data_IF_828216288854
#
_entry.id   IF_828216288854
#
_cell.length_a   1.000
_cell.length_b   1.000
_cell.length_c   1.000
_cell.angle_alpha   90.00
_cell.angle_beta   90.00
_cell.angle_gamma   90.00
#
_symmetry.space_group_name_H-M   'P 1'
#
loop_
_entity.id
_entity.type
_entity.pdbx_description
1 polymer ?
#
# COMPACT_ATOMS: atom_id res chain seq x y z
N UNK A 1 15.48 -5.58 27.92
CA UNK A 1 14.49 -6.42 27.74
C UNK A 1 13.86 -5.90 26.35
N UNK A 2 13.40 -7.11 25.15
CA UNK A 2 14.03 -8.37 25.05
C UNK A 2 13.39 -8.83 23.31
N UNK A 3 14.14 -9.47 22.73
CA UNK A 3 13.62 -9.77 21.41
C UNK A 3 13.91 -8.68 20.40
N UNK A 4 14.65 -9.33 19.36
CA UNK A 4 14.46 -7.98 18.54
C UNK A 4 13.29 -7.81 17.92
N UNK A 5 13.23 -6.85 17.32
CA UNK A 5 11.74 -6.36 16.45
C UNK A 5 10.89 -6.92 15.31
N UNK A 6 9.77 -7.29 14.48
CA UNK A 6 9.35 -7.91 13.99
C UNK A 6 9.58 -7.55 12.84
N UNK A 7 10.19 -6.63 12.54
CA UNK A 7 10.51 -5.91 11.11
C UNK A 7 11.47 -7.10 10.15
N UNK A 8 12.02 -7.42 10.16
CA UNK A 8 12.60 -9.11 9.30
C UNK A 8 11.94 -9.94 9.00
N UNK A 9 10.63 -10.33 9.70
CA UNK A 9 10.05 -10.76 9.08
C UNK A 9 9.10 -10.17 8.44
N UNK A 10 8.55 -8.69 8.32
CA UNK A 10 8.36 -7.96 7.87
C UNK A 10 8.85 -7.88 6.39
N UNK A 11 9.91 -7.52 6.66
CA UNK A 11 10.59 -7.01 5.61
C UNK A 11 10.76 -8.47 4.48
N UNK A 12 11.17 -9.42 5.01
CA UNK A 12 11.52 -10.95 4.39
C UNK A 12 9.64 -10.80 3.30
N UNK A 13 8.62 -10.77 4.04
CA UNK A 13 7.71 -10.64 3.69
C UNK A 13 7.02 -9.69 2.13
N UNK A 14 7.64 -8.64 2.46
CA UNK A 14 7.64 -7.50 1.58
C UNK A 14 8.67 -7.84 0.15
N UNK A 15 9.71 -8.65 0.31
CA UNK A 15 10.53 -9.23 -0.41
C UNK A 15 10.29 -9.79 -1.31
N UNK A 16 9.14 -10.87 -0.68
CA UNK A 16 9.17 -12.52 -1.28
C UNK A 16 7.66 -12.19 -1.69
N UNK A 17 7.18 -10.22 -1.69
CA UNK A 17 5.45 -10.06 -2.20
C UNK A 17 5.80 -9.67 -3.93
N UNK A 18 4.90 -10.27 -4.45
CA UNK A 18 4.74 -9.36 -6.14
C UNK A 18 4.18 -7.97 -5.88
N UNK A 19 3.13 -7.81 -4.91
CA UNK A 19 2.15 -6.96 -4.68
C UNK A 19 1.92 -6.54 -3.20
N UNK A 20 1.91 -5.22 -2.83
CA UNK A 20 2.22 -4.76 -1.53
C UNK A 20 0.85 -3.81 -1.35
N UNK A 21 -0.29 -4.16 -0.38
CA UNK A 21 -1.22 -3.45 0.28
C UNK A 21 -1.08 -3.05 1.43
N UNK A 22 -1.05 -1.26 1.20
CA UNK A 22 -1.01 -0.83 2.67
C UNK A 22 -2.48 -0.66 3.00
N UNK A 23 -2.61 -1.25 4.17
CA UNK A 23 -3.91 -0.86 4.63
C UNK A 23 -3.59 -0.10 5.67
N UNK A 24 -4.58 1.37 5.52
CA UNK A 24 -4.58 1.96 6.72
C UNK A 24 -5.97 3.23 7.59
N UNK A 25 -6.61 2.96 8.95
CA UNK A 25 -7.28 4.16 8.88
C UNK A 25 -6.47 5.75 8.63
N UNK A 26 -7.96 5.92 8.89
CA UNK A 26 -7.74 7.66 8.34
C UNK A 26 -7.77 8.20 9.92
N UNK A 27 -6.76 8.74 10.00
CA UNK A 27 -6.71 9.61 11.91
C UNK A 27 -6.01 10.92 11.88
N UNK A 28 -7.04 11.80 12.16
CA UNK A 28 -6.74 13.42 12.13
C UNK A 28 -6.41 13.45 10.58
N UNK A 29 -7.03 13.27 9.83
CA UNK A 29 -7.32 13.53 8.36
C UNK A 29 -5.56 12.59 7.73
N UNK A 30 -4.27 11.90 8.37
CA UNK A 30 -3.50 10.96 8.03
C UNK A 30 -3.49 9.47 7.93
N UNK A 31 -2.36 9.53 7.28
CA UNK A 31 -2.34 7.66 7.70
C UNK A 31 -2.07 7.58 9.05
N UNK A 32 -2.43 6.08 9.68
CA UNK A 32 -1.57 5.65 11.33
C UNK A 32 -0.54 5.86 10.85
N UNK A 33 0.22 5.90 12.26
CA UNK A 33 1.29 6.35 12.58
C UNK A 33 2.24 4.57 12.35
N UNK A 34 1.36 3.69 12.78
CA UNK A 34 2.10 2.14 12.13
C UNK A 34 2.40 2.26 10.82
N UNK A 35 1.47 3.09 9.78
CA UNK A 35 1.43 2.94 8.06
C UNK A 35 2.92 3.90 8.37
N UNK A 36 2.94 5.37 8.75
CA UNK A 36 4.25 5.60 8.28
C UNK A 36 5.29 5.08 8.87
N UNK A 37 5.75 4.35 9.82
CA UNK A 37 6.77 4.04 10.53
C UNK A 37 6.89 2.61 9.99
N UNK A 38 6.45 2.12 9.15
CA UNK A 38 6.47 0.79 7.91
C UNK A 38 7.29 1.63 7.11
N UNK A 39 6.61 2.95 6.23
CA UNK A 39 7.29 3.59 5.08
C UNK A 39 8.76 4.01 5.61
N UNK A 40 8.76 4.82 6.83
CA UNK A 40 10.07 5.03 7.29
C UNK A 40 11.34 3.70 7.85
N UNK A 41 10.31 3.11 7.47
CA UNK A 41 11.41 1.22 7.06
C UNK A 41 11.74 0.78 5.89
N UNK A 42 11.03 0.93 5.28
CA UNK A 42 11.08 0.70 3.57
C UNK A 42 12.30 1.65 3.05
N UNK A 43 11.83 2.88 3.72
CA UNK A 43 12.77 3.89 2.64
C UNK A 43 14.44 3.31 2.98
N UNK A 44 14.78 2.69 4.36
CA UNK A 44 16.01 2.24 4.08
C UNK A 44 16.39 1.13 3.25
N UNK A 45 15.46 0.47 2.26
CA UNK A 45 15.19 -0.47 0.97
C UNK A 45 16.08 0.51 -0.26
N UNK A 46 15.93 1.89 0.04
CA UNK A 46 16.71 2.57 -1.28
C UNK A 46 17.93 2.39 -1.51
N UNK A 47 19.00 1.90 -0.60
CA UNK A 47 20.23 1.92 -0.67
C UNK A 47 20.62 0.15 -1.12
N UNK A 48 19.60 -0.36 -1.27
CA UNK A 48 19.63 -2.40 -1.13
C UNK A 48 19.41 -2.14 -2.69
N UNK A 49 19.97 -3.15 -3.51
CA UNK A 49 20.57 -3.61 -4.82
C UNK A 49 19.75 -4.87 -4.69
N UNK A 50 19.58 -5.53 -6.01
CA UNK A 50 19.71 -6.98 -6.02
C UNK A 50 20.88 -7.40 -7.35
N UNK A 51 20.98 -8.59 -7.45
CA UNK A 51 22.23 -9.01 -8.19
C UNK A 51 23.09 -8.68 -9.27
N UNK A 52 21.42 -7.96 -9.77
CA UNK A 52 22.11 -7.20 -11.41
C UNK A 52 22.39 -5.92 -10.91
N UNK A 53 22.02 -4.92 -9.84
CA UNK A 53 22.33 -3.84 -9.23
C UNK A 53 21.02 -3.15 -9.22
N UNK A 54 20.29 -3.66 -9.50
CA UNK A 54 18.93 -2.85 -9.03
C UNK A 54 18.15 -2.70 -7.86
N UNK A 55 17.28 -1.47 -8.03
CA UNK A 55 17.02 -1.26 -6.79
C UNK A 55 15.96 -2.48 -5.78
N UNK A 56 16.07 -3.54 -4.96
CA UNK A 56 15.62 -4.47 -4.73
C UNK A 56 14.03 -4.23 -4.33
N UNK A 57 13.71 -3.07 -4.65
CA UNK A 57 11.88 -3.55 -4.71
C UNK A 57 11.37 -2.61 -6.00
N UNK A 58 12.02 -2.35 -6.72
CA UNK A 58 11.67 -2.25 -7.98
C UNK A 58 10.79 -4.05 -8.63
N UNK A 59 10.52 -3.76 -9.75
CA UNK A 59 9.22 -4.75 -10.23
C UNK A 59 8.04 -4.79 -9.64
N UNK A 60 8.03 -4.92 -8.20
CA UNK A 60 6.67 -4.89 -7.40
C UNK A 60 5.90 -3.61 -7.54
N UNK A 61 4.89 -4.10 -6.99
CA UNK A 61 3.41 -3.22 -6.82
C UNK A 61 2.48 -2.59 -5.99
N UNK A 62 3.07 -1.41 -5.88
CA UNK A 62 2.01 -1.14 -4.39
C UNK A 62 0.56 -0.72 -4.91
N UNK A 63 -0.20 -1.11 -3.52
CA UNK A 63 -1.63 -0.50 -3.43
C UNK A 63 -2.29 0.28 -2.19
N UNK A 64 -3.11 0.65 -2.19
CA UNK A 64 -3.40 0.97 -0.62
C UNK A 64 -4.93 1.23 -0.48
N UNK A 65 -5.77 0.79 1.04
CA UNK A 65 -7.04 0.97 1.10
C UNK A 65 -6.94 1.40 2.29
N UNK A 66 -7.78 2.15 2.32
CA UNK A 66 -7.97 3.65 3.56
C UNK A 66 -9.06 3.52 4.32
N UNK A 67 -9.49 3.24 5.41
CA UNK A 67 -10.99 2.58 6.17
C UNK A 67 -11.02 4.55 6.72
N UNK A 68 -11.41 5.26 7.31
CA UNK A 68 -12.22 6.01 7.86
C UNK A 68 -13.24 6.33 8.06
N UNK A 69 -13.96 6.99 9.19
CA UNK A 69 -15.08 7.25 9.47
C UNK A 69 -16.12 8.83 9.02
N UNK A 70 -14.92 9.67 8.87
CA UNK A 70 -14.99 10.78 8.01
C UNK A 70 -14.01 11.12 6.63
N UNK A 71 -13.85 11.91 6.06
CA UNK A 71 -12.82 12.69 4.95
C UNK A 71 -11.22 12.30 5.43
N UNK A 72 -10.27 12.12 4.15
CA UNK A 72 -8.97 12.04 4.48
C UNK A 72 -8.89 11.29 3.38
N UNK A 73 -9.33 9.69 2.55
CA UNK A 73 -8.88 8.81 2.19
C UNK A 73 -7.85 9.61 0.94
N UNK A 74 -8.19 10.39 0.32
CA UNK A 74 -7.68 10.77 -1.19
C UNK A 74 -5.93 11.66 -0.77
N UNK A 75 -6.20 12.01 0.45
CA UNK A 75 -5.32 13.00 1.02
C UNK A 75 -4.00 12.05 1.52
N UNK A 76 -4.08 10.87 2.35
CA UNK A 76 -3.74 9.82 2.78
C UNK A 76 -3.22 9.18 1.57
N UNK A 77 -3.77 8.58 0.47
CA UNK A 77 -3.34 7.80 -0.77
C UNK A 77 -2.50 8.79 -1.94
N UNK A 78 -2.46 10.21 -2.01
CA UNK A 78 -1.40 10.81 -2.41
C UNK A 78 -0.03 10.58 -1.88
N UNK A 79 -0.27 10.76 -0.47
CA UNK A 79 1.18 10.94 0.28
C UNK A 79 1.45 9.77 0.40
N UNK A 80 1.05 8.48 0.74
CA UNK A 80 1.09 6.72 0.58
C UNK A 80 1.97 6.63 -0.69
N UNK A 81 1.46 6.84 -1.91
CA UNK A 81 2.11 6.67 -3.22
C UNK A 81 2.81 7.26 -3.46
N UNK A 82 2.81 8.88 -3.36
CA UNK A 82 4.52 9.31 -2.94
C UNK A 82 5.52 8.12 -3.00
N UNK A 83 5.47 8.56 -1.38
CA UNK A 83 6.10 7.93 -0.88
C UNK A 83 6.64 6.44 -1.08
N UNK A 84 5.96 5.41 -1.72
CA UNK A 84 6.06 3.97 -2.70
C UNK A 84 6.98 4.05 -3.87
N UNK A 85 6.14 5.35 -4.04
CA UNK A 85 6.94 5.49 -5.77
C UNK A 85 8.29 5.51 -5.33
N UNK A 86 8.89 6.68 -4.33
CA UNK A 86 10.02 7.42 -4.28
C UNK A 86 10.89 5.80 -3.91
N UNK A 87 9.98 5.27 -3.16
CA UNK A 87 11.02 3.97 -2.81
C UNK A 87 10.86 2.84 -3.69
N UNK A 88 10.40 2.56 -5.14
CA UNK A 88 10.92 1.98 -6.36
C UNK A 88 9.31 1.01 -6.58
N UNK A 89 8.40 1.13 -5.98
CA UNK A 89 7.00 0.37 -6.19
C UNK A 89 6.61 1.55 -7.70
N UNK A 90 5.81 0.13 -8.58
CA UNK A 90 5.03 0.57 -9.41
C UNK A 90 3.55 0.65 -9.01
N UNK A 91 2.90 2.18 -9.06
CA UNK A 91 1.39 1.68 -8.42
C UNK A 91 0.69 1.87 -10.05
N UNK A 92 -0.37 0.66 -9.44
CA UNK A 92 -1.24 0.69 -10.96
C UNK A 92 -2.53 1.60 -11.44
N UNK A 93 -3.17 1.67 -12.35
CA UNK A 93 -4.34 2.43 -12.61
C UNK A 93 -5.23 1.94 -11.58
N UNK A 94 -6.14 2.71 -11.02
CA UNK A 94 -6.96 2.66 -9.93
C UNK A 94 -6.46 1.72 -8.84
N UNK A 95 -5.27 1.83 -8.64
CA UNK A 95 -4.44 1.49 -7.70
C UNK A 95 -4.61 1.70 -6.01
N UNK A 96 -5.81 2.23 -5.62
CA UNK A 96 -6.72 2.57 -3.81
C UNK A 96 -7.89 2.16 -4.18
N UNK A 97 -8.44 1.90 -3.26
CA UNK A 97 -9.89 1.77 -2.44
C UNK A 97 -10.00 2.14 -1.42
N UNK A 98 -11.15 2.12 -0.97
CA UNK A 98 -11.58 2.99 0.96
C UNK A 98 -12.70 3.02 1.01
N UNK A 99 -12.74 3.57 1.95
CA UNK A 99 -14.26 3.86 2.68
C UNK A 99 -14.35 4.79 3.17
N UNK A 100 -15.26 5.96 3.28
CA UNK A 100 -15.48 6.89 4.38
C UNK A 100 -17.45 6.97 4.95
N UNK A 101 -17.17 7.00 5.95
CA UNK A 101 -18.41 7.63 6.45
C UNK A 101 -19.00 8.72 6.35
N UNK A 102 -20.25 8.67 6.14
CA UNK A 102 -20.99 10.17 6.00
C UNK A 102 -20.05 11.39 7.12
N UNK A 103 -19.73 12.36 6.83
CA UNK A 103 -20.00 13.77 7.62
C UNK A 103 -20.17 13.82 9.21
N UNK A 104 -19.68 13.75 10.08
CA UNK A 104 -21.00 13.98 11.64
C UNK A 104 -21.49 12.75 11.78
N UNK A 105 -21.79 11.68 10.96
CA UNK A 105 -22.56 10.52 11.18
C UNK A 105 -21.80 9.83 12.05
N UNK A 106 -22.22 9.23 13.09
CA UNK A 106 -21.48 8.06 14.05
C UNK A 106 -21.87 6.70 13.08
N UNK A 107 -20.74 5.88 13.11
CA UNK A 107 -20.78 4.29 12.50
C UNK A 107 -19.52 3.48 12.16
N UNK A 108 -18.69 2.78 11.86
CA UNK A 108 -17.46 2.38 11.60
C UNK A 108 -17.96 0.78 10.39
N UNK A 109 -16.88 1.04 10.21
CA UNK A 109 -17.30 -0.01 8.63
C UNK A 109 -17.36 -1.51 9.14
N UNK A 110 -16.27 -1.90 10.60
CA UNK A 110 -17.06 -2.92 11.21
C UNK A 110 -18.32 -3.36 11.51
N UNK A 111 -19.12 -2.17 11.28
CA UNK A 111 -20.77 -2.34 11.78
C UNK A 111 -21.69 -2.41 11.02
N UNK A 112 -20.66 -2.31 9.35
CA UNK A 112 -21.67 -2.96 8.44
C UNK A 112 -21.79 -4.17 7.99
N UNK A 113 -23.35 -4.63 8.31
CA UNK A 113 -23.83 -5.47 7.25
C UNK A 113 -23.21 -6.13 6.36
N UNK A 114 -22.98 -5.45 5.24
CA UNK A 114 -22.37 -6.12 4.23
C UNK A 114 -21.30 -4.76 3.86
N UNK A 115 -20.45 -5.52 2.48
CA UNK A 115 -19.23 -4.42 2.17
C UNK A 115 -20.06 -3.68 0.94
N UNK A 116 -20.24 -2.77 1.30
CA UNK A 116 -20.66 -1.45 0.57
C UNK A 116 -20.43 -1.85 -1.27
N UNK A 117 -21.59 -1.48 -2.46
CA UNK A 117 -21.28 -1.89 -3.88
C UNK A 117 -20.09 -1.20 -3.94
N UNK A 118 -20.35 -0.12 -3.92
CA UNK A 118 -18.79 0.72 -3.82
C UNK A 118 -17.90 0.27 -3.63
N UNK A 119 -17.25 -0.20 -2.68
CA UNK A 119 -16.26 -0.52 -2.01
C UNK A 119 -15.81 -1.91 -2.60
N UNK A 120 -17.09 -2.67 -3.06
CA UNK A 120 -16.81 -4.28 -3.40
C UNK A 120 -16.15 -3.96 -4.92
N UNK A 121 -16.65 -3.27 -5.54
CA UNK A 121 -16.23 -2.62 -7.14
C UNK A 121 -15.00 -2.20 -6.93
N UNK A 122 -14.87 -0.92 -6.21
CA UNK A 122 -12.93 -0.47 -6.34
C UNK A 122 -12.50 -1.33 -6.12
N UNK A 123 -12.40 -2.38 -5.13
CA UNK A 123 -11.33 -3.85 -4.44
C UNK A 123 -11.33 -4.61 -5.83
N UNK A 124 -12.61 -4.70 -6.18
CA UNK A 124 -12.52 -6.03 -7.90
C UNK A 124 -11.05 -5.09 -8.56
N UNK A 125 -11.87 -3.96 -9.06
CA UNK A 125 -11.08 -3.15 -10.07
C UNK A 125 -9.69 -3.27 -9.76
N UNK A 126 -9.22 -2.89 -8.17
CA UNK A 126 -7.77 -2.56 -7.78
C UNK A 126 -7.11 -4.08 -8.04
N UNK A 127 -7.57 -5.39 -7.43
CA UNK A 127 -7.15 -6.15 -7.50
C UNK A 127 -7.24 -6.59 -8.92
N UNK A 128 -7.71 -6.54 -9.78
CA UNK A 128 -7.49 -6.83 -11.29
C UNK A 128 -6.28 -6.35 -11.63
N UNK A 129 -6.15 -4.93 -11.95
CA UNK A 129 -4.96 -4.02 -12.19
C UNK A 129 -3.73 -4.03 -11.63
N UNK A 130 -4.05 -4.35 -10.40
CA UNK A 130 -2.43 -5.01 -9.56
C UNK A 130 -1.94 -6.17 -10.05
N UNK A 131 -3.29 -6.93 -9.87
CA UNK A 131 -2.59 -8.63 -10.81
C UNK A 131 -1.92 -8.08 -11.89
N UNK A 132 -2.86 -7.07 -13.01
CA UNK A 132 -1.85 -7.02 -14.93
C UNK A 132 -0.93 -6.16 -14.73
N UNK A 133 -0.82 -5.52 -13.79
CA UNK A 133 0.80 -5.03 -13.56
C UNK A 133 1.61 -5.43 -13.15
N UNK A 134 1.68 -6.76 -12.24
CA UNK A 134 2.46 -7.66 -11.40
C UNK A 134 3.20 -8.19 -12.39
N UNK A 135 2.11 -9.11 -13.67
CA UNK A 135 2.15 -10.06 -14.32
C UNK A 135 3.47 -9.36 -15.76
N UNK A 136 2.80 -8.28 -15.99
CA UNK A 136 3.60 -7.20 -16.79
C UNK A 136 5.11 -6.96 -16.46
N UNK A 137 5.06 -6.80 -14.94
CA UNK A 137 6.60 -6.25 -14.12
C UNK A 137 7.13 -7.60 -15.02
N UNK A 138 6.83 -8.93 -14.06
CA UNK A 138 7.64 -9.85 -13.80
C UNK A 138 8.09 -10.47 -15.70
N UNK A 139 7.29 -9.93 -16.33
CA UNK A 139 7.66 -10.60 -17.91
C UNK A 139 8.87 -9.33 -18.43
N UNK A 140 8.40 -8.21 -18.11
CA UNK A 140 9.12 -6.76 -18.66
C UNK A 140 9.58 -5.92 -17.46
N UNK A 141 10.84 -6.73 -16.79
CA UNK A 141 11.61 -5.75 -15.52
C UNK A 141 11.98 -4.57 -15.92
N UNK A 142 12.22 -3.80 -15.23
CA UNK A 142 12.63 -2.38 -15.17
C UNK A 142 14.14 -2.63 -15.39
N UNK A 143 14.38 -1.73 -16.63
CA UNK A 143 16.09 -1.56 -16.72
C UNK A 143 17.12 -1.71 -15.85
N UNK A 144 18.43 -2.31 -15.48
CA UNK A 144 19.47 -2.03 -14.62
C UNK A 144 19.96 -0.78 -15.19
N UNK A 145 20.13 0.76 -14.61
CA UNK A 145 20.91 1.52 -14.72
C UNK A 145 22.39 1.75 -14.53
#
# INVERSE_FOLDING_TARGET
MGGGDEWPALRRAVLESDIVLISTPTWLGQMSSVAKRVLERLDAELSETDDDGRPVLFDKVATAAVVGNEDGAHAIVASLFQALNDIGFSVPAQGCTYWNGEAMTPGDYNDLDEVPDAVASTNSTLAANAAHLARALREKRYPAT
#
